data_IF_190545058307
#
_entry.id   IF_190545058307
#
_cell.length_a   1.000
_cell.length_b   1.000
_cell.length_c   1.000
_cell.angle_alpha   90.00
_cell.angle_beta   90.00
_cell.angle_gamma   90.00
#
_symmetry.space_group_name_H-M   'P 1'
#
loop_
_entity.id
_entity.type
_entity.pdbx_description
1 polymer ?
#
# COMPACT_ATOMS: atom_id res chain seq x y z
N UNK A 1 14.47 -15.72 1.97
CA UNK A 1 12.86 -15.52 2.54
C UNK A 1 11.99 -14.81 1.38
N UNK A 2 11.28 -15.10 0.79
CA UNK A 2 10.20 -14.50 0.23
C UNK A 2 9.33 -13.58 0.91
N UNK A 3 8.80 -12.24 0.69
CA UNK A 3 7.39 -12.07 1.31
C UNK A 3 6.86 -11.78 0.85
N UNK A 4 5.46 -11.09 0.69
CA UNK A 4 4.41 -10.37 0.20
C UNK A 4 3.78 -9.38 1.02
N UNK A 5 3.39 -8.38 1.06
CA UNK A 5 2.41 -7.57 1.10
C UNK A 5 0.97 -7.52 0.76
N UNK A 6 -0.06 -8.23 1.05
CA UNK A 6 -1.26 -7.73 0.11
C UNK A 6 -2.23 -6.62 1.39
N UNK A 7 -2.38 -5.39 0.41
CA UNK A 7 -3.59 -5.06 0.60
C UNK A 7 -3.74 -3.76 0.80
N UNK A 8 -3.00 -2.44 2.22
CA UNK A 8 -3.95 -1.37 2.15
C UNK A 8 -1.87 -0.69 1.46
N UNK A 9 -2.63 0.63 1.03
CA UNK A 9 -1.22 1.27 0.89
C UNK A 9 -1.92 2.74 1.14
N UNK A 10 -1.43 3.97 1.57
CA UNK A 10 -1.70 5.65 1.83
C UNK A 10 -0.68 5.94 1.21
N UNK A 11 -1.19 7.43 0.88
CA UNK A 11 0.04 8.46 0.97
C UNK A 11 -0.08 9.60 2.26
N UNK A 12 0.31 9.23 2.60
CA UNK A 12 0.37 10.07 3.92
C UNK A 12 0.80 11.67 4.17
N UNK A 13 0.01 12.74 3.67
CA UNK A 13 -0.15 13.81 3.65
C UNK A 13 0.03 14.64 4.57
N UNK A 14 1.38 15.16 4.67
CA UNK A 14 1.54 15.65 5.88
C UNK A 14 1.49 17.50 5.34
N UNK A 15 0.23 18.30 5.57
CA UNK A 15 -0.24 19.28 5.13
C UNK A 15 0.82 20.52 5.99
N UNK A 16 1.72 20.20 7.47
CA UNK A 16 2.37 21.79 7.60
C UNK A 16 3.88 21.92 6.37
N UNK A 17 4.45 20.52 5.45
CA UNK A 17 5.42 20.34 4.71
C UNK A 17 5.26 20.68 3.37
N UNK A 18 3.54 20.35 3.55
CA UNK A 18 3.64 19.67 2.01
C UNK A 18 4.16 18.44 1.44
N UNK A 19 4.64 17.57 2.28
CA UNK A 19 5.27 16.11 1.96
C UNK A 19 4.47 15.17 1.92
N UNK A 20 4.54 14.25 0.91
CA UNK A 20 3.82 12.75 1.19
C UNK A 20 4.60 11.77 1.36
N UNK A 21 4.68 11.10 2.29
CA UNK A 21 5.04 9.57 2.70
C UNK A 21 3.93 8.36 2.24
N UNK A 22 5.07 7.43 1.67
CA UNK A 22 4.29 6.18 1.13
C UNK A 22 3.85 5.66 2.80
N UNK A 23 3.00 4.83 2.71
CA UNK A 23 2.37 4.12 4.20
C UNK A 23 1.30 3.36 3.63
N UNK A 24 0.20 2.87 4.55
CA UNK A 24 -0.57 1.86 4.85
C UNK A 24 0.25 0.49 5.31
N UNK A 25 -0.57 -0.63 6.62
CA UNK A 25 0.37 -1.89 6.78
C UNK A 25 0.62 -2.61 5.99
N UNK A 26 -0.10 -2.94 5.11
CA UNK A 26 0.45 -3.85 3.95
C UNK A 26 1.71 -3.21 3.18
N UNK A 27 1.67 -2.51 2.49
CA UNK A 27 2.81 -1.59 1.73
C UNK A 27 3.98 -1.33 3.15
N UNK A 28 4.38 -0.78 3.93
CA UNK A 28 5.05 -0.26 5.07
C UNK A 28 5.17 -2.11 5.55
N UNK A 29 5.22 -2.97 5.53
CA UNK A 29 5.20 -4.62 5.91
C UNK A 29 6.52 -5.02 4.62
N UNK A 30 5.81 -4.84 3.83
CA UNK A 30 6.80 -5.16 2.08
C UNK A 30 8.05 -4.31 2.09
N UNK A 31 7.75 -3.04 2.08
CA UNK A 31 8.74 -1.94 2.23
C UNK A 31 10.11 -2.18 3.43
N UNK A 32 9.73 -2.77 4.62
CA UNK A 32 10.30 -2.43 5.48
C UNK A 32 11.32 -4.07 5.38
N UNK A 33 10.29 -5.05 4.93
CA UNK A 33 10.97 -6.07 4.83
C UNK A 33 12.58 -6.07 3.77
N UNK A 34 12.02 -5.58 2.78
CA UNK A 34 12.94 -5.28 1.35
C UNK A 34 13.74 -4.14 1.80
N UNK A 35 13.91 -3.17 2.81
CA UNK A 35 15.25 -2.52 3.51
C UNK A 35 15.86 -3.54 4.43
N UNK A 36 15.30 -4.39 4.69
CA UNK A 36 16.20 -5.21 5.82
C UNK A 36 16.95 -6.66 4.90
N UNK A 37 16.67 -6.23 3.84
CA UNK A 37 17.14 -7.72 3.06
C UNK A 37 16.65 -8.66 2.26
N UNK A 38 15.29 -8.51 2.60
CA UNK A 38 14.35 -9.95 1.89
C UNK A 38 13.80 -9.80 0.69
N UNK A 39 13.41 -10.79 -0.18
CA UNK A 39 12.96 -10.38 -1.62
C UNK A 39 11.55 -10.38 -1.24
N UNK A 40 10.91 -9.36 -1.80
CA UNK A 40 9.66 -8.48 -0.85
C UNK A 40 8.79 -8.05 -2.17
N UNK A 41 7.62 -8.58 -2.51
CA UNK A 41 6.62 -8.02 -3.29
C UNK A 41 5.83 -7.36 -2.84
N UNK A 42 4.94 -6.76 -3.60
CA UNK A 42 3.89 -5.83 -2.98
C UNK A 42 2.41 -6.10 -4.02
N UNK A 43 1.58 -6.77 -3.26
CA UNK A 43 0.20 -6.70 -3.94
C UNK A 43 -0.62 -5.64 -3.38
N UNK A 44 -1.55 -4.45 -4.42
CA UNK A 44 -2.81 -3.60 -3.76
C UNK A 44 -2.83 -2.90 -4.98
N UNK A 45 -4.06 -2.02 -5.03
CA UNK A 45 -4.50 -1.23 -5.67
C UNK A 45 -3.48 0.44 -5.41
N UNK A 46 -3.37 0.94 -6.33
CA UNK A 46 -2.84 2.39 -6.40
C UNK A 46 -3.79 3.25 -7.64
N UNK A 47 -3.87 4.48 -6.73
CA UNK A 47 -4.87 5.58 -7.91
C UNK A 47 -3.95 5.83 -9.21
N UNK A 48 -4.48 6.17 -9.85
CA UNK A 48 -3.82 6.98 -10.94
C UNK A 48 -3.82 8.77 -10.94
N UNK A 49 -3.87 8.98 -9.91
CA UNK A 49 -3.88 10.58 -9.11
C UNK A 49 -2.09 10.27 -9.42
N UNK A 50 -1.98 11.63 -8.60
CA UNK A 50 -0.17 12.03 -8.09
C UNK A 50 0.08 11.29 -6.91
N UNK A 51 -1.03 11.32 -5.88
CA UNK A 51 -0.72 10.49 -4.39
C UNK A 51 -0.04 9.03 -4.94
N UNK A 52 -1.03 8.55 -6.22
CA UNK A 52 -0.97 7.20 -6.25
C UNK A 52 0.45 6.77 -6.58
N UNK A 53 0.38 7.86 -7.57
CA UNK A 53 1.98 7.70 -8.76
C UNK A 53 3.47 7.99 -7.75
N UNK A 54 2.94 8.79 -6.49
CA UNK A 54 4.57 8.98 -5.89
C UNK A 54 4.61 7.76 -4.91
N UNK A 55 3.46 6.89 -4.74
CA UNK A 55 3.54 5.81 -3.85
C UNK A 55 4.16 4.53 -4.79
N UNK A 56 3.66 4.74 -5.66
CA UNK A 56 3.95 3.56 -6.94
C UNK A 56 5.48 3.63 -7.04
N UNK A 57 5.93 5.11 -7.87
CA UNK A 57 7.45 5.89 -7.75
C UNK A 57 8.23 4.98 -6.43
N UNK A 58 7.97 4.91 -5.61
CA UNK A 58 8.98 4.60 -4.16
C UNK A 58 8.93 3.60 -3.91
N UNK A 59 7.89 3.09 -4.61
CA UNK A 59 7.76 1.30 -4.44
C UNK A 59 8.78 0.65 -5.50
N UNK A 60 8.70 1.34 -6.38
CA UNK A 60 9.87 0.90 -7.34
C UNK A 60 11.49 1.09 -7.07
N UNK A 61 11.26 2.47 -6.63
CA UNK A 61 12.97 2.71 -5.91
C UNK A 61 13.40 2.00 -4.71
N UNK A 62 12.19 1.87 -4.15
CA UNK A 62 13.07 0.47 -2.70
C UNK A 62 13.13 -0.95 -2.94
N UNK A 63 12.57 -1.38 -4.80
CA UNK A 63 12.83 -2.68 -5.38
C UNK A 63 12.15 -3.15 -5.53
N UNK A 64 10.59 -2.88 -4.50
CA UNK A 64 9.02 -4.04 -4.68
C UNK A 64 9.18 -4.46 -5.58
N UNK A 65 8.45 -5.74 -5.93
CA UNK A 65 8.09 -6.47 -7.02
C UNK A 65 6.58 -5.93 -7.07
N UNK A 66 6.32 -5.80 -7.91
CA UNK A 66 4.81 -5.12 -8.24
C UNK A 66 4.01 -5.43 -9.52
N UNK A 67 4.21 -6.90 -9.63
CA UNK A 67 3.98 -7.23 -11.03
C UNK A 67 2.56 -7.39 -10.77
N UNK A 68 1.57 -7.69 -9.46
CA UNK A 68 0.33 -8.18 -9.65
C UNK A 68 -0.37 -7.13 -8.96
N UNK A 69 0.18 -5.86 -8.78
CA UNK A 69 -0.48 -4.48 -8.31
C UNK A 69 -1.30 -4.26 -9.69
N UNK A 70 -2.49 -2.95 -9.19
CA UNK A 70 -3.30 -2.92 -9.82
C UNK A 70 -3.37 -1.33 -10.37
N UNK A 71 -3.83 -0.43 -11.11
CA UNK A 71 -3.70 0.87 -11.09
C UNK A 71 -5.38 1.15 -11.25
N UNK A 72 -5.61 1.88 -10.78
CA UNK A 72 -7.20 2.19 -10.82
C UNK A 72 -7.49 3.03 -11.20
N UNK A 73 -8.13 4.03 -12.11
CA UNK A 73 -8.70 5.20 -12.44
C UNK A 73 -9.41 5.96 -10.43
N UNK A 74 -8.66 6.77 -9.98
CA UNK A 74 -9.56 7.38 -9.08
C UNK A 74 -8.54 8.06 -7.77
N UNK A 75 -8.52 8.32 -6.89
CA UNK A 75 -7.65 8.90 -5.84
C UNK A 75 -6.93 7.77 -5.03
N UNK A 76 -5.82 7.39 -5.06
CA UNK A 76 -5.32 6.85 -3.92
C UNK A 76 -5.21 7.37 -2.58
N UNK A 77 -5.54 6.13 -1.79
CA UNK A 77 -5.36 6.41 -0.31
C UNK A 77 -4.73 7.74 0.66
N UNK A 78 -5.46 8.88 1.00
CA UNK A 78 -4.53 10.02 1.49
C UNK A 78 -4.64 10.77 2.38
N UNK A 79 -4.66 9.92 3.61
CA UNK A 79 -4.70 10.67 5.31
C UNK A 79 -4.13 11.94 4.94
N UNK A 80 -4.56 12.74 6.14
CA UNK A 80 -3.83 14.31 6.00
C UNK A 80 -3.84 14.54 7.51
N UNK A 81 -2.31 14.38 7.37
CA UNK A 81 -1.97 14.84 8.86
C UNK A 81 -1.04 16.07 9.36
N UNK A 82 -1.12 16.51 10.44
CA UNK A 82 -0.11 17.89 10.96
C UNK A 82 0.16 17.70 12.11
N UNK A 83 1.47 18.22 12.16
CA UNK A 83 2.48 18.05 13.49
C UNK A 83 2.31 19.36 14.22
N UNK A 84 1.30 19.12 15.36
CA UNK A 84 0.98 20.37 16.15
C UNK A 84 1.90 19.87 17.71
N UNK A 85 3.14 21.10 18.13
CA UNK A 85 4.04 20.94 19.23
C UNK A 85 4.54 19.34 19.13
N UNK A 86 4.94 18.74 18.17
CA UNK A 86 5.99 17.75 17.63
C UNK A 86 4.86 16.47 17.74
N UNK A 87 3.64 16.35 17.80
CA UNK A 87 2.32 15.62 17.96
C UNK A 87 1.82 15.35 16.54
N UNK A 88 1.77 14.46 15.87
CA UNK A 88 0.81 14.21 14.56
C UNK A 88 -1.02 13.90 15.41
N UNK A 89 -1.45 15.38 14.20
CA UNK A 89 -2.46 15.26 14.75
C UNK A 89 -3.22 14.82 13.21
N UNK A 90 -4.21 13.94 13.04
CA UNK A 90 -4.81 13.17 12.05
C UNK A 90 -5.88 14.41 11.67
N UNK A 91 -5.97 14.79 10.26
CA UNK A 91 -6.75 16.36 10.34
C UNK A 91 -7.85 15.77 9.17
N UNK A 92 -7.75 14.39 8.39
CA UNK A 92 -8.85 14.04 7.12
C UNK A 92 -8.55 13.02 6.80
N UNK A 93 -9.15 12.33 5.70
CA UNK A 93 -8.60 11.38 4.62
C UNK A 93 -9.86 11.04 3.56
N UNK A 94 -9.49 10.58 2.58
CA UNK A 94 -9.98 10.28 1.29
C UNK A 94 -11.22 8.72 2.21
N UNK A 95 -10.61 7.98 3.33
CA UNK A 95 -10.90 6.68 3.84
C UNK A 95 -10.58 5.68 2.37
N UNK A 96 -8.98 5.70 2.58
CA UNK A 96 -8.49 4.70 1.76
C UNK A 96 -8.52 5.06 0.17
N UNK A 97 -9.45 5.87 -0.16
CA UNK A 97 -9.86 6.13 -1.85
C UNK A 97 -9.77 5.13 -2.57
N UNK A 98 -9.34 4.27 -3.87
CA UNK A 98 -9.75 3.51 -4.96
C UNK A 98 -9.34 1.95 -4.24
N UNK A 99 -8.64 1.77 -3.30
CA UNK A 99 -7.93 0.71 -2.63
C UNK A 99 -8.92 -0.18 -1.82
N UNK A 100 -9.71 1.24 -1.19
CA UNK A 100 -10.79 0.18 -0.57
C UNK A 100 -12.37 0.75 -1.09
N UNK A 101 -12.28 1.10 -1.86
CA UNK A 101 -13.43 1.22 -2.95
C UNK A 101 -13.67 -0.15 -3.88
N UNK A 102 -12.69 -0.80 -4.69
CA UNK A 102 -12.16 -1.44 -5.29
C UNK A 102 -10.99 -2.24 -5.28
N UNK A 103 -10.85 -3.05 -3.75
CA UNK A 103 -10.18 -4.00 -2.94
C UNK A 103 -9.75 -4.83 -4.55
N UNK A 104 -8.54 -5.73 -4.46
CA UNK A 104 -8.13 -6.64 -5.39
C UNK A 104 -8.87 -7.88 -5.39
N UNK A 105 -9.58 -8.51 -6.08
CA UNK A 105 -9.99 -9.40 -6.30
C UNK A 105 -9.51 -10.54 -7.45
N UNK A 106 -9.18 -11.12 -6.41
CA UNK A 106 -7.56 -12.83 -7.27
C UNK A 106 -8.23 -13.56 -7.79
N UNK A 107 -7.61 -13.79 -8.94
CA UNK A 107 -7.96 -14.57 -9.98
C UNK A 107 -6.99 -15.76 -9.46
N UNK A 108 -6.88 -16.88 -10.37
CA UNK A 108 -6.06 -18.35 -10.65
C UNK A 108 -4.39 -17.49 -10.65
N UNK A 109 -4.32 -16.47 -11.43
CA UNK A 109 -2.80 -16.15 -11.60
C UNK A 109 -2.29 -15.44 -10.49
N UNK A 110 -3.19 -14.24 -9.76
CA UNK A 110 -2.74 -14.21 -8.30
C UNK A 110 -2.54 -15.41 -7.15
N UNK A 111 -3.24 -16.30 -7.18
CA UNK A 111 -3.06 -17.06 -6.17
C UNK A 111 -2.14 -18.11 -6.33
N UNK A 112 -1.42 -18.65 -7.78
CA UNK A 112 -0.41 -18.66 -8.28
C UNK A 112 0.57 -18.54 -7.71
N UNK A 113 0.85 -16.51 -8.15
CA UNK A 113 1.66 -15.74 -7.19
C UNK A 113 1.43 -16.34 -5.62
N UNK A 114 0.91 -16.03 -5.27
CA UNK A 114 0.64 -15.89 -3.81
C UNK A 114 1.30 -16.89 -3.20
N UNK A 115 1.27 -18.06 -3.64
CA UNK A 115 1.73 -20.14 -3.30
C UNK A 115 3.21 -19.61 -3.87
N UNK A 116 3.70 -18.65 -4.24
CA UNK A 116 5.44 -18.43 -4.74
C UNK A 116 5.70 -17.94 -3.08
N UNK A 117 5.37 -17.59 -2.24
CA UNK A 117 6.01 -17.11 -1.55
C UNK A 117 5.94 -17.70 -0.08
N UNK A 118 7.17 -17.12 0.97
CA UNK A 118 7.35 -18.06 2.26
C UNK A 118 5.99 -17.46 3.07
N UNK A 119 5.80 -16.09 2.74
CA UNK A 119 5.47 -15.47 3.72
C UNK A 119 4.04 -14.29 3.29
N UNK A 120 3.56 -14.25 3.64
CA UNK A 120 2.37 -13.22 3.51
C UNK A 120 1.65 -12.40 4.39
N UNK A 121 1.33 -11.09 4.45
CA UNK A 121 0.91 -10.33 5.29
C UNK A 121 0.32 -9.86 5.06
N UNK A 122 -0.98 -9.19 5.73
CA UNK A 122 -2.51 -8.18 4.98
C UNK A 122 -2.77 -7.68 6.37
N UNK A 123 -3.67 -6.56 6.57
CA UNK A 123 -4.19 -6.32 7.83
C UNK A 123 -5.81 -6.02 7.10
N UNK A 124 -6.71 -5.69 8.39
CA UNK A 124 -7.68 -5.48 8.72
C UNK A 124 -8.16 -4.16 7.32
N UNK A 125 -7.45 -2.96 7.60
CA UNK A 125 -7.47 -1.96 6.53
C UNK A 125 -7.44 -2.39 5.33
N UNK A 126 -7.05 -3.66 4.73
CA UNK A 126 -6.90 -3.92 3.30
C UNK A 126 -8.42 -4.38 2.28
N UNK A 127 -8.73 -4.82 3.52
CA UNK A 127 -10.59 -4.62 3.24
C UNK A 127 -10.80 -6.35 2.17
N UNK A 128 -9.75 -7.13 2.56
CA UNK A 128 -9.31 -8.25 2.21
C UNK A 128 -9.83 -9.89 2.21
N UNK A 129 -10.51 -9.25 3.63
CA UNK A 129 -10.76 -10.24 4.43
C UNK A 129 -11.75 -11.67 3.81
N UNK A 130 -12.44 -11.52 2.98
CA UNK A 130 -13.04 -12.39 2.13
C UNK A 130 -12.02 -13.49 0.99
N UNK A 131 -11.30 -12.41 0.64
CA UNK A 131 -10.25 -12.87 -0.31
C UNK A 131 -9.29 -13.52 0.01
N UNK A 132 -8.82 -13.54 1.56
CA UNK A 132 -8.04 -13.85 2.01
C UNK A 132 -8.28 -15.32 2.65
N UNK A 133 -9.64 -15.35 3.56
CA UNK A 133 -9.99 -16.56 4.29
C UNK A 133 -10.03 -18.01 3.56
#
# INVERSE_FOLDING_TARGET
>A
MRVLGIGDNVADHYLNTNVIYPGGNAFNFAAFARLLGAEADYLGVFGDDFAGQHVYTVAQEIGLGLTHCRILHGENGRPKVNIVEGDRIFVGSNRGGVSRERPPVLDESDLKYLSSFDLLHSSINSFMETELS
#
